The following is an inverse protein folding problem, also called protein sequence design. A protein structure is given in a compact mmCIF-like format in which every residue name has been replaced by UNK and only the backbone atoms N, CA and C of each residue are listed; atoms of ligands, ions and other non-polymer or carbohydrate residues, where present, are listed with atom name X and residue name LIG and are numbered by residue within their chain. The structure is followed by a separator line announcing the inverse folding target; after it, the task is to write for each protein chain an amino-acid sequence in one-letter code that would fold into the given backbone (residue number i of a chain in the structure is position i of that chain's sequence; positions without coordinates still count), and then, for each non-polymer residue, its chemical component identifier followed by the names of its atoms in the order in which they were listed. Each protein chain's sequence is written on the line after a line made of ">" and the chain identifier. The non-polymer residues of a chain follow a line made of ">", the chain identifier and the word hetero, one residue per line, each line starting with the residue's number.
data_IF_891127309732
#
_entry.id   IF_891127309732
#
_cell.length_a   1.000
_cell.length_b   1.000
_cell.length_c   1.000
_cell.angle_alpha   90.00
_cell.angle_beta   90.00
_cell.angle_gamma   90.00
#
_symmetry.space_group_name_H-M   'P 1'
#
loop_
_entity.id
_entity.type
_entity.pdbx_description
1 polymer ?
#
# COMPACT_ATOMS: atom_id res chain seq x y z
N UNK A 1 -1.55 -25.57 9.41
CA UNK A 1 -1.61 -24.14 9.69
C UNK A 1 -2.50 -22.87 9.27
N UNK A 2 -3.54 -22.78 10.17
CA UNK A 2 -5.07 -21.92 9.91
C UNK A 2 -4.50 -20.77 9.44
N UNK A 3 -4.50 -19.89 8.68
CA UNK A 3 -4.88 -18.71 7.68
C UNK A 3 -6.41 -18.52 8.01
N UNK A 4 -7.44 -18.62 8.76
CA UNK A 4 -8.68 -17.68 8.90
C UNK A 4 -8.17 -16.49 8.91
N UNK A 5 -8.19 -15.92 7.44
CA UNK A 5 -9.34 -14.23 7.82
C UNK A 5 -9.60 -14.00 6.24
N UNK A 6 -10.63 -14.57 6.77
CA UNK A 6 -12.19 -14.13 5.71
C UNK A 6 -11.62 -12.60 5.14
N UNK A 7 -11.55 -12.28 4.12
CA UNK A 7 -11.24 -10.53 3.21
C UNK A 7 -12.70 -9.77 3.74
N UNK A 8 -12.32 -9.49 4.84
CA UNK A 8 -13.49 -7.85 5.37
C UNK A 8 -12.72 -7.20 4.18
N UNK A 9 -14.06 -6.93 3.36
CA UNK A 9 -13.60 -5.76 2.16
C UNK A 9 -13.77 -4.55 3.42
N UNK A 10 -12.50 -4.39 3.91
CA UNK A 10 -12.47 -3.06 4.50
C UNK A 10 -12.82 -1.66 3.71
N UNK A 11 -13.14 -0.80 3.51
CA UNK A 11 -14.31 -0.23 2.25
C UNK A 11 -12.67 0.12 1.93
N UNK A 12 -12.68 0.90 0.55
CA UNK A 12 -11.70 1.29 -0.47
C UNK A 12 -10.98 2.40 0.81
N UNK A 13 -9.89 2.24 1.01
CA UNK A 13 -9.59 3.86 2.09
C UNK A 13 -8.67 4.49 0.92
N UNK A 14 -9.60 5.72 0.71
CA UNK A 14 -9.05 6.60 -0.43
C UNK A 14 -7.65 7.21 0.24
N UNK A 15 -6.80 6.65 -0.10
CA UNK A 15 -5.23 7.69 -0.14
C UNK A 15 -5.76 9.20 -0.72
N UNK A 16 -5.01 9.88 -0.08
CA UNK A 16 -4.85 11.13 -0.48
C UNK A 16 -3.56 11.27 -1.14
N UNK A 17 -3.40 12.01 -2.07
CA UNK A 17 -2.00 12.77 -2.64
C UNK A 17 -0.62 12.63 -1.89
N UNK A 18 -1.07 12.85 -0.75
CA UNK A 18 -0.01 13.68 0.31
C UNK A 18 0.67 11.72 0.93
N UNK A 19 -0.64 10.86 0.97
CA UNK A 19 -0.67 9.87 1.72
C UNK A 19 0.36 8.93 0.00
N UNK A 20 0.11 8.98 -0.78
CA UNK A 20 0.37 8.54 -2.35
C UNK A 20 1.71 9.05 -2.17
N UNK A 21 2.51 10.29 -2.13
CA UNK A 21 3.65 10.48 -2.14
C UNK A 21 4.71 10.25 -1.08
N UNK A 22 3.74 9.93 0.24
CA UNK A 22 4.79 9.36 1.49
C UNK A 22 5.03 7.86 1.07
N UNK A 23 4.09 7.44 0.68
CA UNK A 23 3.97 5.57 0.69
C UNK A 23 5.36 5.84 -0.89
N UNK A 24 5.51 6.56 -1.93
CA UNK A 24 6.20 6.66 -2.84
C UNK A 24 7.68 6.98 -2.29
N UNK A 25 7.76 8.23 -1.37
CA UNK A 25 9.29 8.24 -0.46
C UNK A 25 9.84 6.87 0.12
N UNK A 26 8.99 6.31 0.46
CA UNK A 26 9.16 5.39 1.61
C UNK A 26 10.17 3.94 1.00
N UNK A 27 9.50 3.90 -0.92
CA UNK A 27 9.86 2.88 -1.56
C UNK A 27 11.05 3.54 -1.66
N UNK A 28 11.12 4.62 -2.00
CA UNK A 28 12.65 4.82 -2.83
C UNK A 28 14.23 5.32 -1.46
N UNK A 29 13.10 5.20 0.07
CA UNK A 29 14.19 4.84 0.85
C UNK A 29 14.00 3.83 0.95
N UNK A 30 13.76 2.73 0.49
CA UNK A 30 14.25 1.18 0.55
C UNK A 30 13.29 0.29 1.52
N UNK A 31 11.96 1.14 2.27
CA UNK A 31 11.39 0.21 2.92
C UNK A 31 10.57 -1.02 1.86
N UNK A 32 10.03 -1.99 2.49
CA UNK A 32 9.62 -3.31 1.90
C UNK A 32 8.01 -2.91 2.00
N UNK A 33 7.01 -3.50 1.13
CA UNK A 33 6.12 -3.38 0.46
C UNK A 33 5.38 -3.47 1.86
N UNK A 34 5.47 -4.53 2.99
CA UNK A 34 5.14 -4.67 4.16
C UNK A 34 5.21 -3.64 5.28
N UNK A 35 6.13 -3.32 5.23
CA UNK A 35 6.63 -1.92 6.38
C UNK A 35 5.67 -0.90 5.62
N UNK A 36 5.42 -0.40 4.72
CA UNK A 36 4.66 0.13 3.92
C UNK A 36 3.00 0.01 4.54
N UNK A 37 2.73 -1.26 4.17
CA UNK A 37 1.31 -2.09 4.24
C UNK A 37 1.12 -1.71 5.89
N UNK A 38 2.10 -1.59 6.84
CA UNK A 38 1.63 -1.48 8.27
C UNK A 38 2.01 -0.26 8.42
N UNK A 39 2.40 1.11 7.81
CA UNK A 39 2.56 2.32 8.55
C UNK A 39 1.16 2.80 7.79
N UNK A 40 0.65 2.30 6.90
CA UNK A 40 -0.45 2.99 6.11
C UNK A 40 -1.78 2.30 6.68
N UNK A 41 -2.03 1.21 7.38
CA UNK A 41 -2.99 0.25 7.67
C UNK A 41 -3.60 -0.30 6.17
N UNK A 42 -2.62 -0.89 5.69
CA UNK A 42 -3.03 -1.07 4.25
C UNK A 42 -2.61 -2.53 3.96
N UNK A 43 -3.15 -3.04 2.95
CA UNK A 43 -2.89 -4.81 2.69
C UNK A 43 -1.29 -4.47 1.38
N UNK A 44 -0.35 -5.68 1.49
CA UNK A 44 0.33 -5.10 0.90
C UNK A 44 -0.24 -5.78 -1.19
N UNK A 45 -1.15 -6.11 -1.38
CA UNK A 45 -1.60 -5.92 -2.74
C UNK A 45 -2.22 -4.47 -3.01
N UNK A 46 -2.73 -3.76 -2.01
CA UNK A 46 -2.75 -2.48 -2.22
C UNK A 46 -1.43 -1.34 -2.44
N UNK A 47 -0.77 -1.28 -1.71
CA UNK A 47 0.92 -0.70 -1.60
C UNK A 47 1.27 -0.75 -3.03
N UNK A 48 1.00 -2.21 -3.48
CA UNK A 48 1.43 -2.80 -4.93
C UNK A 48 0.95 -1.96 -6.22
N UNK A 49 -0.26 -1.76 -6.03
CA UNK A 49 -0.80 -1.21 -6.83
C UNK A 49 -1.32 0.27 -6.88
N UNK A 50 -0.80 0.94 -5.63
CA UNK A 50 -0.16 2.64 -5.39
C UNK A 50 0.46 2.56 -6.24
N UNK A 51 1.84 2.09 -6.12
CA UNK A 51 2.88 1.82 -6.63
C UNK A 51 3.03 1.56 -8.48
N UNK A 52 2.68 0.93 -8.78
CA UNK A 52 2.61 0.55 -10.19
C UNK A 52 1.29 1.51 -10.56
N UNK A 53 0.62 2.09 -10.30
CA UNK A 53 -0.02 3.13 -10.94
C UNK A 53 0.99 4.92 -10.70
N UNK A 54 1.68 4.52 -10.02
CA UNK A 54 2.67 5.99 -10.02
C UNK A 54 3.68 5.59 -11.16
N UNK A 55 4.40 4.78 -11.63
CA UNK A 55 5.47 4.64 -12.32
C UNK A 55 4.61 4.42 -13.88
N UNK A 56 3.30 4.39 -13.86
CA UNK A 56 2.59 4.05 -15.39
C UNK A 56 1.86 5.57 -15.95
N UNK A 57 2.46 6.42 -14.81
CA UNK A 57 1.66 8.48 -15.26
C UNK A 57 3.22 9.06 -15.42
N UNK A 58 4.12 8.34 -16.10
CA UNK A 58 5.37 8.56 -16.15
C UNK A 58 5.73 8.49 -18.14
#
# INVERSE_FOLDING_TARGET
>A
MKRKKGANKKGTKRINETERQRILNMRKQGFTLRQIAGAFDLTNPAVFYILKKAETKK
#
